data_IF_246187538927
#
_entry.id   IF_246187538927
#
_cell.length_a   1.000
_cell.length_b   1.000
_cell.length_c   1.000
_cell.angle_alpha   90.00
_cell.angle_beta   90.00
_cell.angle_gamma   90.00
#
_symmetry.space_group_name_H-M   'P 1'
#
loop_
_entity.id
_entity.type
_entity.pdbx_description
1 polymer ?
#
# COMPACT_ATOMS: atom_id res chain seq x y z
N UNK A 1 -30.09 -40.60 4.73
CA UNK A 1 -29.90 -39.08 4.80
C UNK A 1 -29.36 -38.59 3.69
N UNK A 2 -29.71 -37.38 3.57
CA UNK A 2 -29.26 -36.94 2.25
C UNK A 2 -27.97 -36.61 1.78
N UNK A 3 -27.29 -36.81 0.88
CA UNK A 3 -25.99 -36.24 0.45
C UNK A 3 -26.54 -35.03 0.12
N UNK A 4 -26.12 -33.81 0.83
CA UNK A 4 -26.51 -32.29 0.35
C UNK A 4 -25.44 -31.96 -0.01
N UNK A 5 -25.49 -31.44 -1.85
CA UNK A 5 -24.57 -30.96 -2.67
C UNK A 5 -23.39 -29.97 -2.50
N UNK A 6 -22.68 -29.94 -2.23
CA UNK A 6 -21.86 -28.47 -1.78
C UNK A 6 -22.27 -28.06 -2.91
N UNK A 7 -22.56 -26.75 -3.01
CA UNK A 7 -22.54 -25.53 -4.05
C UNK A 7 -21.16 -25.48 -4.80
N UNK A 8 -20.98 -25.57 -6.04
CA UNK A 8 -20.14 -25.24 -6.48
C UNK A 8 -19.84 -23.63 -6.82
N UNK A 9 -18.14 -23.82 -6.02
CA UNK A 9 -17.97 -22.09 -5.41
C UNK A 9 -18.11 -21.57 -4.45
N UNK A 10 -18.03 -22.76 -3.48
CA UNK A 10 -17.53 -22.79 -1.81
C UNK A 10 -16.42 -23.11 -1.70
N UNK A 11 -15.73 -22.21 -1.52
CA UNK A 11 -14.36 -22.23 -1.00
C UNK A 11 -14.04 -23.15 -0.25
N UNK A 12 -13.50 -24.52 -0.39
CA UNK A 12 -13.49 -25.76 0.37
C UNK A 12 -12.33 -25.26 1.54
N UNK A 13 -11.94 -24.23 2.11
CA UNK A 13 -11.37 -24.14 3.20
C UNK A 13 -11.20 -25.17 4.27
N UNK A 14 -9.41 -26.17 3.75
CA UNK A 14 -9.08 -27.34 4.78
C UNK A 14 -8.92 -27.31 5.92
N UNK A 15 -9.96 -26.42 6.99
CA UNK A 15 -9.46 -26.75 7.90
C UNK A 15 -9.09 -27.88 9.01
N UNK A 16 -7.91 -28.06 9.47
CA UNK A 16 -7.22 -29.08 9.81
C UNK A 16 -7.63 -29.60 10.73
N UNK A 17 -8.35 -30.30 11.69
CA UNK A 17 -8.23 -31.28 13.05
C UNK A 17 -7.39 -30.64 13.86
N UNK A 18 -6.76 -30.30 13.84
CA UNK A 18 -5.95 -29.60 14.76
C UNK A 18 -6.44 -27.75 15.31
N UNK A 19 -6.85 -27.33 14.18
CA UNK A 19 -7.27 -26.25 13.63
C UNK A 19 -8.80 -26.15 14.46
N UNK A 20 -9.04 -26.88 14.22
CA UNK A 20 -10.66 -26.95 14.66
C UNK A 20 -10.65 -26.67 16.12
N UNK A 21 -10.16 -27.84 17.20
CA UNK A 21 -10.01 -27.90 18.44
C UNK A 21 -9.73 -26.60 18.40
N UNK A 22 -8.66 -25.99 18.04
CA UNK A 22 -7.82 -25.19 18.71
C UNK A 22 -8.83 -23.58 18.62
N UNK A 23 -9.63 -23.29 17.72
CA UNK A 23 -10.78 -22.89 17.37
C UNK A 23 -11.75 -23.11 18.40
N UNK A 24 -12.48 -24.27 19.03
CA UNK A 24 -13.41 -24.20 19.90
C UNK A 24 -12.88 -23.72 21.54
N UNK A 25 -11.53 -24.10 21.53
CA UNK A 25 -10.85 -23.64 23.04
C UNK A 25 -10.76 -22.05 22.75
N UNK A 26 -10.29 -21.29 21.59
CA UNK A 26 -10.28 -20.08 21.44
C UNK A 26 -11.83 -19.60 21.92
N UNK A 27 -13.26 -19.92 21.96
CA UNK A 27 -14.05 -19.62 21.25
C UNK A 27 -14.43 -20.46 23.46
N UNK A 28 -14.61 -20.93 23.67
CA UNK A 28 -14.33 -21.69 24.97
C UNK A 28 -13.58 -20.41 26.11
N UNK A 29 -12.53 -19.62 25.80
CA UNK A 29 -11.84 -19.19 26.73
C UNK A 29 -12.50 -17.59 26.08
N UNK A 30 -13.71 -17.57 25.52
CA UNK A 30 -14.41 -15.96 25.37
C UNK A 30 -13.06 -14.67 25.06
N UNK A 31 -12.14 -15.13 24.02
CA UNK A 31 -11.55 -14.47 23.36
C UNK A 31 -12.48 -13.40 22.17
N UNK A 32 -12.29 -12.21 21.92
CA UNK A 32 -13.06 -11.69 21.14
C UNK A 32 -12.52 -11.28 19.63
N UNK A 33 -13.26 -11.97 18.63
CA UNK A 33 -12.78 -12.09 17.16
C UNK A 33 -12.74 -10.47 16.93
N UNK A 34 -12.07 -10.23 16.06
CA UNK A 34 -11.17 -9.49 15.52
C UNK A 34 -12.31 -9.11 13.83
N UNK A 35 -13.14 -8.58 13.51
CA UNK A 35 -13.54 -9.01 11.91
C UNK A 35 -12.87 -7.83 11.25
N UNK A 36 -13.05 -7.44 9.71
CA UNK A 36 -12.33 -6.71 8.53
C UNK A 36 -10.65 -6.66 8.47
N UNK A 37 -10.10 -8.18 8.88
CA UNK A 37 -8.78 -7.87 8.25
C UNK A 37 -8.58 -8.70 7.42
N UNK A 38 -8.34 -8.11 6.36
CA UNK A 38 -7.88 -8.74 4.73
C UNK A 38 -6.67 -9.36 5.11
N UNK A 39 -5.69 -9.04 5.43
CA UNK A 39 -4.11 -10.12 5.60
C UNK A 39 -3.28 -9.60 6.89
N UNK A 40 -2.97 -10.71 7.49
CA UNK A 40 -1.63 -10.59 8.20
C UNK A 40 -0.35 -10.76 8.08
N UNK A 41 0.63 -10.30 8.20
CA UNK A 41 2.26 -10.68 8.03
C UNK A 41 3.48 -10.78 9.02
N UNK A 42 3.45 -11.80 9.54
CA UNK A 42 4.83 -11.70 10.62
C UNK A 42 6.01 -11.49 9.38
N UNK A 43 6.57 -10.11 10.01
CA UNK A 43 8.10 -9.74 9.45
C UNK A 43 8.98 -10.98 10.21
N UNK A 44 10.17 -11.67 9.83
CA UNK A 44 10.75 -12.39 10.68
C UNK A 44 12.28 -11.66 10.25
N UNK A 45 13.71 -12.37 10.68
CA UNK A 45 15.02 -11.98 10.06
C UNK A 45 15.21 -12.24 8.88
N UNK A 46 15.37 -11.03 8.36
CA UNK A 46 15.48 -10.98 6.48
C UNK A 46 14.49 -10.37 5.98
N UNK A 47 14.28 -10.38 4.55
CA UNK A 47 13.41 -9.98 3.81
C UNK A 47 11.60 -10.86 3.83
N UNK A 48 12.10 -12.18 4.32
CA UNK A 48 11.32 -13.60 4.59
C UNK A 48 9.84 -12.42 5.48
N UNK A 49 8.59 -12.51 4.37
CA UNK A 49 7.62 -12.26 5.62
C UNK A 49 6.67 -13.91 5.44
N UNK A 50 5.73 -14.03 6.38
CA UNK A 50 4.93 -14.99 6.47
C UNK A 50 3.27 -14.23 6.12
N UNK A 51 2.69 -14.61 5.15
CA UNK A 51 1.38 -13.81 4.83
C UNK A 51 0.11 -14.68 4.70
N UNK A 52 -0.53 -14.04 5.57
CA UNK A 52 -1.87 -14.93 5.59
C UNK A 52 -3.25 -14.20 5.10
N UNK A 53 -3.51 -14.73 3.98
CA UNK A 53 -4.75 -13.82 3.29
C UNK A 53 -6.22 -14.12 3.73
N UNK A 54 -7.02 -13.50 4.28
CA UNK A 54 -8.53 -13.43 4.75
C UNK A 54 -8.49 -14.42 6.79
N UNK A 55 -7.47 -13.51 6.92
CA UNK A 55 -6.93 -14.36 8.57
C UNK A 55 -8.69 -14.44 9.58
N UNK A 56 -8.80 -15.14 10.30
CA UNK A 56 -9.45 -15.39 11.50
C UNK A 56 -8.71 -14.95 12.85
N UNK A 57 -9.02 -13.56 13.28
CA UNK A 57 -8.04 -12.98 14.26
C UNK A 57 -9.09 -12.65 15.61
N UNK A 58 -8.72 -13.54 16.29
CA UNK A 58 -9.12 -13.35 18.27
C UNK A 58 -8.25 -12.82 18.96
N UNK A 59 -8.63 -11.49 20.04
CA UNK A 59 -7.40 -10.94 20.97
C UNK A 59 -8.18 -11.28 22.51
N UNK A 60 -7.08 -11.08 22.96
CA UNK A 60 -7.37 -11.06 24.70
C UNK A 60 -7.20 -9.63 25.31
N UNK A 61 -7.47 -9.73 26.04
CA UNK A 61 -7.52 -8.42 26.75
C UNK A 61 -6.35 -8.29 27.26
N UNK A 62 -5.09 -9.24 27.59
CA UNK A 62 -3.93 -9.17 27.57
C UNK A 62 -3.04 -8.25 26.42
N UNK A 63 -3.75 -8.22 25.11
CA UNK A 63 -3.17 -7.72 23.84
C UNK A 63 -2.28 -8.92 23.00
N UNK A 64 -2.37 -9.86 23.24
CA UNK A 64 -2.25 -11.17 22.33
C UNK A 64 -3.40 -11.49 21.34
N UNK A 65 -2.64 -11.47 20.57
CA UNK A 65 -3.50 -12.28 18.89
C UNK A 65 -3.54 -13.16 19.04
N UNK A 66 -4.11 -14.19 18.49
CA UNK A 66 -4.47 -15.46 17.94
C UNK A 66 -4.84 -15.28 16.51
N UNK A 67 -4.33 -15.86 15.29
CA UNK A 67 -4.45 -15.63 13.93
C UNK A 67 -4.56 -17.31 13.56
N UNK A 68 -5.89 -17.30 12.57
CA UNK A 68 -6.10 -18.63 12.12
C UNK A 68 -5.96 -18.47 10.35
N UNK A 69 -5.04 -19.37 9.64
CA UNK A 69 -5.34 -18.88 8.61
C UNK A 69 -4.15 -19.81 8.14
N UNK A 70 -4.03 -19.75 6.38
CA UNK A 70 -2.86 -20.74 5.73
C UNK A 70 -1.86 -19.49 5.65
N UNK A 71 -0.77 -19.96 6.65
CA UNK A 71 0.95 -19.09 5.93
C UNK A 71 1.36 -19.14 4.80
N UNK A 72 1.40 -18.78 4.00
CA UNK A 72 2.40 -18.56 2.64
C UNK A 72 3.68 -17.68 2.86
N UNK A 73 4.83 -18.04 2.24
CA UNK A 73 5.73 -17.45 2.36
C UNK A 73 5.77 -16.09 1.32
N UNK A 74 5.98 -14.50 1.86
CA UNK A 74 6.01 -14.02 0.78
C UNK A 74 7.48 -13.52 0.60
N UNK A 75 8.17 -13.42 0.15
CA UNK A 75 9.51 -13.14 -0.56
C UNK A 75 9.34 -11.67 -1.02
N UNK A 76 9.94 -10.82 -0.07
CA UNK A 76 9.87 -9.48 -0.80
C UNK A 76 10.70 -9.13 -2.33
N UNK A 77 11.85 -9.95 -2.16
CA UNK A 77 12.92 -9.97 -3.36
C UNK A 77 12.18 -10.67 -4.65
N UNK A 78 11.63 -11.84 -4.24
CA UNK A 78 11.00 -12.78 -5.68
C UNK A 78 9.92 -11.76 -6.22
N UNK A 79 9.21 -10.94 -4.97
CA UNK A 79 8.03 -10.47 -5.65
C UNK A 79 8.46 -9.22 -6.07
N UNK A 80 9.86 -8.90 -5.68
CA UNK A 80 10.44 -7.48 -7.10
C UNK A 80 10.89 -7.83 -8.15
N UNK A 81 11.26 -9.10 -8.60
CA UNK A 81 12.08 -10.31 -9.20
C UNK A 81 10.87 -9.89 -10.02
N UNK A 82 9.74 -10.45 -9.80
CA UNK A 82 8.48 -10.91 -11.08
C UNK A 82 7.71 -9.25 -11.11
N UNK A 83 8.03 -8.39 -10.34
CA UNK A 83 7.57 -6.98 -10.96
C UNK A 83 8.60 -6.56 -11.65
N UNK A 84 9.86 -6.73 -11.90
CA UNK A 84 10.60 -6.04 -12.77
C UNK A 84 10.75 -6.75 -14.28
N UNK A 85 10.85 -8.36 -13.88
CA UNK A 85 10.39 -9.23 -14.94
C UNK A 85 9.06 -8.63 -15.55
N UNK A 86 7.70 -8.41 -15.30
CA UNK A 86 6.86 -7.85 -15.88
C UNK A 86 6.77 -6.62 -16.40
N UNK A 87 7.90 -6.02 -16.08
CA UNK A 87 8.13 -4.80 -16.42
C UNK A 87 8.72 -4.54 -17.61
N UNK A 88 9.85 -5.52 -17.85
CA UNK A 88 10.70 -5.68 -19.22
C UNK A 88 10.02 -6.44 -19.78
N UNK A 89 9.07 -7.35 -19.86
CA UNK A 89 8.13 -7.75 -20.66
C UNK A 89 7.32 -7.38 -21.64
N UNK A 90 7.08 -6.26 -20.87
CA UNK A 90 5.79 -5.30 -20.92
C UNK A 90 6.68 -4.66 -22.08
N UNK A 91 7.60 -4.11 -21.67
CA UNK A 91 8.26 -3.63 -22.86
C UNK A 91 8.56 -3.83 -24.01
N UNK A 92 9.03 -5.37 -23.88
CA UNK A 92 9.45 -6.31 -25.10
C UNK A 92 7.97 -6.78 -26.30
N UNK A 93 6.97 -6.54 -25.61
CA UNK A 93 5.71 -7.11 -26.08
C UNK A 93 5.27 -5.54 -27.64
N UNK A 94 6.28 -4.53 -27.28
CA UNK A 94 6.05 -3.82 -28.40
C UNK A 94 7.21 -3.75 -29.68
N UNK A 95 7.96 -5.05 -29.73
CA UNK A 95 9.19 -5.05 -30.44
C UNK A 95 8.72 -6.84 -31.24
N UNK A 96 7.82 -6.93 -31.08
CA UNK A 96 7.18 -8.39 -31.96
C UNK A 96 6.25 -8.00 -32.92
N UNK A 97 6.33 -6.83 -33.83
CA UNK A 97 5.70 -6.74 -35.13
C UNK A 97 6.85 -5.73 -36.14
N UNK A 98 6.63 -6.70 -37.44
CA UNK A 98 7.23 -5.97 -38.35
C UNK A 98 9.09 -6.59 -38.88
N UNK A 99 8.83 -7.57 -39.42
CA UNK A 99 10.40 -7.15 -39.99
C UNK A 99 10.62 -6.35 -40.91
N UNK A 100 11.65 -5.70 -41.54
CA UNK A 100 12.44 -4.79 -42.32
C UNK A 100 11.54 -3.44 -42.56
N UNK A 101 12.66 -2.76 -42.46
CA UNK A 101 13.26 -1.63 -43.82
C UNK A 101 14.07 -0.30 -43.38
N UNK A 102 14.77 -0.12 -43.99
CA UNK A 102 16.07 0.79 -44.10
C UNK A 102 15.53 2.35 -43.28
N UNK A 103 17.05 2.65 -42.84
CA UNK A 103 17.64 3.43 -42.10
C UNK A 103 16.94 5.21 -42.33
N UNK A 104 16.54 5.78 -41.27
CA UNK A 104 17.24 7.01 -41.16
C UNK A 104 16.78 7.88 -39.59
N UNK A 105 18.25 8.33 -39.21
CA UNK A 105 17.75 8.66 -37.53
C UNK A 105 16.63 9.87 -37.39
N UNK A 106 16.22 10.54 -38.75
CA UNK A 106 15.20 11.75 -38.98
C UNK A 106 13.71 11.68 -38.20
N UNK A 107 13.27 10.84 -37.93
CA UNK A 107 11.64 10.41 -37.52
C UNK A 107 11.55 10.95 -35.90
N UNK A 108 12.49 10.63 -35.34
CA UNK A 108 12.48 10.93 -33.61
C UNK A 108 12.31 12.40 -33.32
N UNK A 109 12.46 13.48 -34.10
CA UNK A 109 12.04 14.81 -34.09
C UNK A 109 10.74 15.31 -33.86
N UNK A 110 10.21 14.86 -34.75
CA UNK A 110 8.55 15.22 -35.36
C UNK A 110 7.21 14.98 -34.16
N UNK A 111 7.42 13.88 -33.38
CA UNK A 111 6.63 13.17 -32.55
C UNK A 111 6.43 13.92 -31.31
N UNK A 112 7.75 14.32 -30.78
CA UNK A 112 7.68 14.99 -29.51
C UNK A 112 7.17 16.45 -29.26
N UNK A 113 6.67 17.58 -30.22
CA UNK A 113 6.46 18.31 -30.33
C UNK A 113 4.83 18.38 -30.33
N UNK A 114 4.46 17.24 -30.85
CA UNK A 114 2.81 17.08 -31.05
C UNK A 114 2.15 16.85 -29.97
N UNK A 115 2.53 16.55 -28.59
CA UNK A 115 2.21 16.36 -27.14
C UNK A 115 1.83 17.54 -26.81
N UNK A 116 2.42 18.70 -26.59
CA UNK A 116 2.59 19.70 -26.12
C UNK A 116 1.27 21.18 -26.05
N UNK A 117 0.32 21.00 -26.69
CA UNK A 117 -0.62 21.72 -26.88
C UNK A 117 -1.64 21.74 -27.21
N UNK A 118 -2.86 21.14 -25.68
CA UNK A 118 -4.26 21.18 -25.72
C UNK A 118 -4.12 21.02 -23.98
N UNK A 119 -4.39 21.88 -23.05
CA UNK A 119 -5.04 22.97 -22.79
C UNK A 119 -6.49 23.00 -22.78
N UNK A 120 -7.72 23.01 -21.49
CA UNK A 120 -7.03 23.79 -20.15
C UNK A 120 -8.26 23.78 -19.47
N UNK A 121 -8.18 23.84 -18.24
CA UNK A 121 -8.92 24.08 -16.99
C UNK A 121 -9.64 23.32 -16.32
N UNK A 122 -10.33 23.24 -15.25
CA UNK A 122 -10.03 24.29 -14.60
C UNK A 122 -10.70 23.23 -13.03
N UNK A 123 -9.68 23.74 -11.63
CA UNK A 123 -8.37 24.25 -11.53
C UNK A 123 -8.19 23.57 -10.44
N UNK A 124 -7.40 24.38 -9.31
CA UNK A 124 -6.38 25.74 -9.15
C UNK A 124 -4.91 24.97 -9.04
N UNK A 125 -3.73 25.68 -8.06
CA UNK A 125 -2.60 25.81 -8.44
C UNK A 125 -2.00 25.57 -6.80
N UNK A 126 -0.70 24.93 -6.27
CA UNK A 126 0.41 25.06 -5.63
C UNK A 126 1.36 24.44 -5.51
N UNK A 127 2.51 24.72 -6.28
CA UNK A 127 4.08 24.62 -6.08
C UNK A 127 4.63 23.18 -5.60
N UNK A 128 5.37 22.25 -6.64
CA UNK A 128 6.21 21.45 -6.45
C UNK A 128 7.36 22.18 -6.08
N UNK A 129 7.49 23.13 -5.39
CA UNK A 129 8.65 24.09 -5.27
C UNK A 129 9.58 23.48 -4.07
N UNK A 130 10.92 24.19 -4.14
CA UNK A 130 11.70 23.42 -3.26
C UNK A 130 11.27 23.68 -1.68
N UNK A 131 10.66 23.59 -0.73
CA UNK A 131 10.09 23.90 0.59
C UNK A 131 11.56 24.48 1.16
N UNK A 132 11.63 25.85 1.04
CA UNK A 132 12.90 26.56 2.08
C UNK A 132 12.16 26.11 3.58
N UNK A 133 13.04 25.65 4.30
CA UNK A 133 12.90 25.20 5.46
C UNK A 133 13.84 25.89 6.34
N UNK A 134 14.45 26.91 5.81
CA UNK A 134 15.22 27.85 6.40
C UNK A 134 14.77 28.95 7.23
N UNK A 135 15.21 28.64 8.46
CA UNK A 135 14.74 29.24 9.90
C UNK A 135 13.09 28.74 10.58
N UNK A 136 13.24 27.76 10.27
CA UNK A 136 12.11 26.44 10.70
C UNK A 136 12.52 25.47 11.32
N UNK A 137 11.96 25.00 12.37
CA UNK A 137 12.45 23.63 13.09
C UNK A 137 11.76 22.29 12.55
N UNK A 138 12.66 21.65 11.90
CA UNK A 138 11.68 20.51 11.06
C UNK A 138 11.65 19.16 11.83
N UNK A 139 11.53 19.16 13.36
CA UNK A 139 10.41 18.75 13.98
C UNK A 139 9.08 18.81 13.98
N UNK A 140 9.21 20.54 14.05
CA UNK A 140 8.04 20.97 13.82
C UNK A 140 6.95 20.65 12.77
N UNK A 141 7.58 20.79 11.79
CA UNK A 141 7.28 20.36 10.30
C UNK A 141 6.31 19.14 10.67
N UNK A 142 7.32 17.82 10.72
CA UNK A 142 7.16 16.82 10.86
C UNK A 142 6.06 16.31 12.01
N UNK A 143 5.58 17.05 13.12
CA UNK A 143 4.90 16.96 14.30
C UNK A 143 3.45 17.34 13.56
N UNK A 144 3.62 18.34 12.79
CA UNK A 144 2.45 19.07 11.78
C UNK A 144 1.60 17.81 11.14
N UNK A 145 2.19 17.04 10.53
CA UNK A 145 2.08 16.42 9.34
C UNK A 145 1.41 15.10 9.55
N UNK A 146 2.33 14.44 11.11
CA UNK A 146 1.63 13.66 11.21
C UNK A 146 0.26 13.90 12.16
N UNK A 147 0.15 15.02 12.82
CA UNK A 147 -1.22 15.35 13.58
C UNK A 147 -2.09 15.62 12.72
N UNK A 148 -1.87 16.22 12.06
CA UNK A 148 -2.87 16.90 10.69
C UNK A 148 -3.40 16.20 9.13
N UNK A 149 -2.38 15.58 9.12
CA UNK A 149 -2.25 14.49 7.68
C UNK A 149 -2.17 15.51 6.22
N UNK A 150 -1.99 16.91 6.29
CA UNK A 150 -0.93 17.66 5.25
C UNK A 150 0.17 17.45 4.58
N UNK A 151 -0.04 18.50 3.45
CA UNK A 151 1.14 18.29 2.98
C UNK A 151 1.70 19.27 3.84
N UNK A 152 3.51 19.14 3.12
CA UNK A 152 4.76 19.58 4.33
C UNK A 152 4.62 21.02 3.83
N UNK A 153 3.89 20.99 2.38
CA UNK A 153 4.53 22.52 2.34
C UNK A 153 3.41 23.26 3.12
N UNK A 154 2.28 22.96 3.41
CA UNK A 154 1.02 23.46 3.97
C UNK A 154 1.57 23.67 5.61
N UNK A 155 2.21 22.47 5.77
CA UNK A 155 2.60 22.54 7.35
C UNK A 155 3.56 23.96 7.40
N UNK A 156 4.63 23.76 6.29
CA UNK A 156 5.57 24.93 5.86
C UNK A 156 5.01 26.34 6.53
N UNK A 157 3.97 26.86 5.73
CA UNK A 157 3.03 27.53 5.37
C UNK A 157 2.21 28.36 6.25
N UNK A 158 1.65 27.08 7.35
CA UNK A 158 1.15 27.40 8.88
C UNK A 158 2.24 27.59 9.64
N UNK A 159 3.46 27.19 9.84
CA UNK A 159 4.29 27.31 10.57
C UNK A 159 5.24 28.80 10.53
N UNK A 160 5.23 29.23 8.98
CA UNK A 160 5.24 30.93 9.09
C UNK A 160 4.29 31.74 8.90
N UNK A 161 3.20 31.11 8.90
CA UNK A 161 1.85 32.37 9.54
C UNK A 161 1.90 32.37 10.65
N UNK A 162 1.94 31.77 11.82
CA UNK A 162 2.04 31.32 13.27
C UNK A 162 3.61 31.83 13.69
N UNK A 163 4.90 32.09 12.85
CA UNK A 163 6.06 32.32 13.07
C UNK A 163 6.79 31.32 14.09
N UNK A 164 6.62 29.80 13.67
CA UNK A 164 7.13 28.40 14.74
C UNK A 164 6.08 28.40 16.00
N UNK A 165 4.59 28.97 16.36
CA UNK A 165 3.80 28.35 16.78
C UNK A 165 3.00 27.01 16.53
N UNK A 166 3.95 26.22 16.60
CA UNK A 166 3.47 24.33 16.65
C UNK A 166 2.48 24.51 17.31
N UNK A 167 1.62 24.89 17.93
CA UNK A 167 0.12 24.60 18.27
C UNK A 167 -1.23 24.98 17.80
N UNK A 168 -0.67 26.62 17.51
CA UNK A 168 -1.80 27.48 16.62
C UNK A 168 -1.67 27.01 14.69
N UNK A 169 -0.21 26.40 14.66
CA UNK A 169 -0.16 25.96 13.57
C UNK A 169 -0.89 25.08 13.28
N UNK A 170 -1.39 23.64 14.12
CA UNK A 170 -2.56 22.78 13.94
C UNK A 170 -3.41 23.63 13.86
N UNK A 171 -4.02 24.27 15.29
CA UNK A 171 -5.22 24.30 14.99
C UNK A 171 -6.12 25.30 13.88
N UNK A 172 -5.03 25.86 12.98
CA UNK A 172 -5.03 26.45 11.49
C UNK A 172 -4.93 24.99 10.48
N UNK A 173 -4.84 24.31 10.82
CA UNK A 173 -4.95 22.63 9.65
C UNK A 173 -5.86 21.91 10.15
N UNK A 174 -6.57 21.52 11.55
CA UNK A 174 -7.27 20.40 11.85
C UNK A 174 -8.49 20.73 11.38
#
# INVERSE_FOLDING_TARGET
MSVEEIPQGAEVNIISKNEKKARELIKKLNLKQIKGISRVTFKQRGNILYAIDQPDVYRSAAGTYVVFGEAKVDDLNQRLAEAQAAQQSGAEAASTEQETVDKSPEAITADLQKASLNEKKEEEEEEEGEVDESGLDSNDIDIIVEQTQVSRAKAVSALRKHKGDMVNAIMDLS
#
